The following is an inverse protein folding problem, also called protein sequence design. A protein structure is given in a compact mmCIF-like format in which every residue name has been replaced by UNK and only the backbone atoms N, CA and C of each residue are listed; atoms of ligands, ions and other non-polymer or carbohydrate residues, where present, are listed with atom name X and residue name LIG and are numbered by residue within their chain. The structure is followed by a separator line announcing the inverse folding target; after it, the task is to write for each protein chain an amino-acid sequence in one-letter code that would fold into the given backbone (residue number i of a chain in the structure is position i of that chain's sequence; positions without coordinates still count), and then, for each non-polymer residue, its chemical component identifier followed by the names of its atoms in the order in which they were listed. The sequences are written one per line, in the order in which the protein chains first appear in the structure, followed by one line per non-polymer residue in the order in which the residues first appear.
data_IF_882174276290
#
_entry.id   IF_882174276290
#
_cell.length_a   1.000
_cell.length_b   1.000
_cell.length_c   1.000
_cell.angle_alpha   90.00
_cell.angle_beta   90.00
_cell.angle_gamma   90.00
#
_symmetry.space_group_name_H-M   'P 1'
#
loop_
_entity.id
_entity.type
_entity.pdbx_description
1 polymer ?
#
# COMPACT_ATOMS: atom_id res chain seq x y z
N UNK A 1 3.69 -13.96 -7.19
CA UNK A 1 3.70 -12.88 -6.84
C UNK A 1 1.90 -12.72 -6.71
N UNK A 2 1.00 -13.17 -6.95
CA UNK A 2 -0.75 -13.09 -7.38
C UNK A 2 -1.46 -13.68 -6.36
N UNK A 3 -0.52 -15.13 -5.87
CA UNK A 3 -1.45 -15.53 -4.63
C UNK A 3 -1.06 -14.60 -3.24
N UNK A 4 0.28 -13.76 -3.42
CA UNK A 4 -0.24 -12.77 -2.12
C UNK A 4 -0.89 -11.98 -2.10
N UNK A 5 -1.29 -11.31 -3.33
CA UNK A 5 -2.61 -10.52 -3.21
C UNK A 5 -4.10 -11.14 -3.61
N UNK A 6 -4.32 -12.41 -3.72
CA UNK A 6 -5.23 -13.23 -3.23
C UNK A 6 -5.20 -13.22 -2.04
N UNK A 7 -4.19 -13.26 -1.13
CA UNK A 7 -4.09 -13.67 0.71
C UNK A 7 -4.52 -11.84 0.82
N UNK A 8 -3.89 -11.53 0.42
CA UNK A 8 -4.46 -9.79 1.06
C UNK A 8 -5.95 -9.91 0.71
N UNK A 9 -6.57 -10.00 -0.26
CA UNK A 9 -7.78 -9.93 -0.67
C UNK A 9 -8.88 -10.90 0.25
N UNK A 10 -8.15 -11.89 0.64
CA UNK A 10 -9.07 -12.76 1.43
C UNK A 10 -8.80 -12.56 2.86
N UNK A 11 -7.99 -11.84 3.33
CA UNK A 11 -7.21 -11.47 4.89
C UNK A 11 -7.85 -10.20 5.65
N UNK A 12 -8.11 -10.12 6.42
CA UNK A 12 -8.69 -8.71 7.47
C UNK A 12 -7.43 -7.86 7.46
N UNK A 13 -7.31 -6.67 7.97
CA UNK A 13 -6.08 -5.96 8.00
C UNK A 13 -4.52 -5.89 7.24
N UNK A 14 -5.19 -6.43 5.50
CA UNK A 14 -4.05 -6.18 4.60
C UNK A 14 -2.56 -6.86 5.45
N UNK A 15 -3.20 -7.97 6.13
CA UNK A 15 -1.69 -8.98 7.22
C UNK A 15 -1.42 -9.51 5.54
N UNK A 16 -2.17 -9.80 4.98
CA UNK A 16 -1.20 -10.75 3.11
C UNK A 16 0.06 -9.96 2.73
N UNK A 17 0.73 -8.53 3.24
CA UNK A 17 2.25 -8.32 3.03
C UNK A 17 3.08 -8.69 4.19
N UNK A 18 2.33 -8.78 5.13
CA UNK A 18 3.31 -9.35 6.19
C UNK A 18 3.28 -10.94 6.12
N UNK A 19 2.25 -11.52 5.54
CA UNK A 19 2.46 -12.60 5.43
C UNK A 19 3.24 -13.12 4.18
N UNK A 20 3.39 -11.84 3.36
CA UNK A 20 4.55 -12.20 1.56
C UNK A 20 6.22 -11.40 2.79
N UNK A 21 5.94 -11.13 3.35
CA UNK A 21 7.46 -11.64 3.83
C UNK A 21 7.93 -12.38 4.60
N UNK A 22 7.05 -12.96 5.55
CA UNK A 22 7.09 -14.06 6.16
C UNK A 22 7.97 -15.24 5.00
N UNK A 23 7.08 -15.86 4.54
CA UNK A 23 6.81 -16.29 2.87
C UNK A 23 8.00 -16.34 2.04
N UNK A 24 8.66 -15.47 1.74
CA UNK A 24 9.46 -14.95 1.14
C UNK A 24 11.03 -14.89 2.09
N UNK A 25 10.94 -14.38 3.04
CA UNK A 25 12.15 -15.17 4.24
C UNK A 25 12.29 -16.33 4.49
N UNK A 26 10.98 -17.03 4.17
CA UNK A 26 11.31 -18.70 4.48
C UNK A 26 11.65 -19.50 3.18
N UNK A 27 11.24 -19.02 1.81
CA UNK A 27 11.81 -19.33 0.82
C UNK A 27 13.28 -18.71 0.08
N UNK A 28 13.78 -17.89 0.47
CA UNK A 28 15.04 -17.08 -0.49
C UNK A 28 15.86 -17.17 1.21
N UNK A 29 15.37 -17.71 1.88
CA UNK A 29 16.64 -18.15 3.47
C UNK A 29 16.98 -16.85 3.47
N UNK A 30 16.46 -15.72 3.71
CA UNK A 30 16.49 -14.31 4.32
C UNK A 30 15.57 -13.89 6.01
N UNK A 31 15.61 -13.21 6.24
CA UNK A 31 15.59 -12.98 7.46
C UNK A 31 14.20 -12.38 7.52
N UNK A 32 13.16 -12.42 8.00
CA UNK A 32 11.59 -11.67 7.77
C UNK A 32 11.89 -10.75 8.24
N UNK A 33 12.52 -9.81 8.69
CA UNK A 33 12.76 -8.57 8.79
C UNK A 33 13.40 -7.74 8.01
N UNK A 34 14.60 -8.70 7.14
CA UNK A 34 15.09 -7.97 5.95
C UNK A 34 14.05 -8.27 4.64
N UNK A 35 13.31 -9.19 4.80
CA UNK A 35 11.99 -9.46 3.77
C UNK A 35 10.75 -8.18 3.88
N UNK A 36 10.72 -7.93 5.30
CA UNK A 36 9.58 -6.42 5.85
C UNK A 36 10.43 -5.22 5.42
N UNK A 37 11.90 -5.14 5.05
CA UNK A 37 12.37 -4.11 5.16
C UNK A 37 12.17 -3.55 3.46
N UNK A 38 12.54 -4.80 2.64
CA UNK A 38 12.07 -4.41 1.08
C UNK A 38 10.23 -3.54 0.98
N UNK A 39 9.35 -4.83 1.93
CA UNK A 39 7.69 -4.25 1.28
C UNK A 39 8.11 -2.43 1.81
N UNK A 40 8.58 -2.64 2.96
CA UNK A 40 8.42 -0.76 3.39
C UNK A 40 8.88 -0.10 2.89
N UNK A 41 10.15 -0.33 2.03
CA UNK A 41 10.99 0.31 0.83
C UNK A 41 9.80 0.91 -0.55
N UNK A 42 9.00 -0.11 -0.62
CA UNK A 42 8.70 -0.27 -1.68
C UNK A 42 7.09 0.21 -1.41
N UNK A 43 6.82 0.58 -0.24
CA UNK A 43 5.33 1.29 -0.04
C UNK A 43 5.92 2.71 0.49
N UNK A 44 7.16 2.61 0.75
CA UNK A 44 7.36 4.40 1.12
C UNK A 44 7.43 5.23 -0.11
N UNK A 45 8.11 4.46 -1.25
CA UNK A 45 8.43 5.09 -2.83
C UNK A 45 7.04 5.18 -3.09
N UNK A 46 6.11 4.14 -2.92
CA UNK A 46 4.37 4.51 -3.36
C UNK A 46 3.65 5.12 -2.87
N UNK A 47 3.99 5.94 -1.71
CA UNK A 47 3.06 6.53 -0.80
C UNK A 47 3.76 8.18 -1.43
N UNK A 48 5.19 8.00 -1.83
CA UNK A 48 5.89 8.97 -2.03
C UNK A 48 4.78 9.83 -3.20
N UNK A 49 5.03 9.02 -4.24
CA UNK A 49 4.32 9.33 -5.68
C UNK A 49 3.15 9.84 -5.57
N UNK A 50 2.34 8.95 -4.41
CA UNK A 50 0.87 9.93 -4.22
C UNK A 50 0.72 11.50 -3.87
N UNK A 51 1.72 11.41 -2.45
CA UNK A 51 1.90 12.38 -2.55
C UNK A 51 2.45 13.91 -2.99
N UNK A 52 3.07 13.63 -4.12
CA UNK A 52 3.78 14.47 -4.68
C UNK A 52 2.28 14.56 -6.01
N UNK A 53 1.90 13.43 -6.56
CA UNK A 53 0.71 13.86 -7.29
C UNK A 53 -0.17 14.83 -6.14
N UNK A 54 -0.86 14.64 -5.09
CA UNK A 54 -1.36 15.39 -4.67
C UNK A 54 -0.78 16.31 -4.37
N UNK A 55 0.19 16.98 -4.11
CA UNK A 55 0.96 17.84 -3.76
C UNK A 55 0.55 18.81 -5.18
N UNK A 56 0.54 18.44 -5.98
CA UNK A 56 0.51 19.10 -7.53
C UNK A 56 -0.94 19.38 -8.00
N UNK A 57 -2.09 18.14 -7.39
CA UNK A 57 -3.29 18.39 -7.34
C UNK A 57 -3.83 19.17 -6.91
N UNK A 58 -3.48 19.72 -5.71
CA UNK A 58 -3.49 20.77 -4.25
C UNK A 58 -3.82 22.32 -5.07
N UNK A 59 -3.16 22.59 -6.50
CA UNK A 59 -3.05 23.97 -6.92
C UNK A 59 -4.52 23.73 -7.75
N UNK A 60 -4.85 22.57 -8.01
CA UNK A 60 -5.37 22.26 -9.38
C UNK A 60 -7.26 21.89 -9.21
N UNK A 61 -7.02 21.42 -7.78
CA UNK A 61 -8.73 21.33 -7.21
C UNK A 61 -9.05 21.60 -6.20
N UNK A 62 -10.06 21.78 -5.81
CA UNK A 62 -10.00 22.86 -4.51
C UNK A 62 -10.86 21.83 -3.54
N UNK A 63 -9.31 21.28 -2.97
CA UNK A 63 -10.02 20.43 -1.81
C UNK A 63 -10.12 20.98 -0.35
N UNK A 64 -11.18 20.31 0.53
CA UNK A 64 -11.76 20.67 1.77
C UNK A 64 -10.53 20.74 3.02
N UNK A 65 -10.41 21.86 3.25
CA UNK A 65 -8.95 22.03 4.15
C UNK A 65 -8.39 20.90 5.24
N UNK A 66 -9.50 20.08 5.63
CA UNK A 66 -9.25 18.75 6.27
C UNK A 66 -8.17 17.63 5.76
N UNK A 67 -8.53 17.57 4.02
CA UNK A 67 -7.98 16.90 3.26
C UNK A 67 -6.22 17.69 3.20
N UNK A 68 -6.07 18.81 2.83
CA UNK A 68 -5.00 20.04 2.88
C UNK A 68 -3.88 19.64 4.02
N UNK A 69 -4.86 19.55 5.46
CA UNK A 69 -4.23 19.25 6.56
C UNK A 69 -4.00 17.99 6.77
N UNK A 70 -4.27 17.04 6.37
CA UNK A 70 -4.10 15.52 6.33
C UNK A 70 -2.84 15.17 5.52
N UNK A 71 -2.46 15.94 4.03
CA UNK A 71 -1.30 15.81 3.68
C UNK A 71 -0.16 16.05 4.65
N UNK A 72 -0.36 17.11 5.33
CA UNK A 72 0.88 17.58 6.02
C UNK A 72 1.47 16.16 6.94
N UNK A 73 0.17 15.94 8.20
CA UNK A 73 0.05 14.91 8.88
C UNK A 73 1.25 13.97 8.26
N UNK A 74 0.24 13.44 6.84
CA UNK A 74 0.94 12.33 6.38
C UNK A 74 2.03 12.59 5.63
N UNK A 75 2.70 13.18 5.24
CA UNK A 75 3.68 13.86 4.51
C UNK A 75 4.89 13.71 5.31
N UNK A 76 4.71 14.88 6.67
CA UNK A 76 5.49 14.88 7.77
C UNK A 76 5.65 13.23 8.36
N UNK A 77 5.31 13.01 8.58
CA UNK A 77 5.12 10.78 9.11
C UNK A 77 6.28 9.99 8.02
N UNK A 78 5.72 10.08 6.90
CA UNK A 78 6.63 9.89 5.73
C UNK A 78 8.24 10.25 5.63
N UNK A 79 8.41 11.84 5.75
CA UNK A 79 9.47 12.20 5.90
C UNK A 79 10.15 11.93 7.01
N UNK A 80 9.90 11.68 8.28
CA UNK A 80 10.16 10.97 9.09
C UNK A 80 10.53 9.48 9.32
N UNK A 81 9.81 8.89 8.53
CA UNK A 81 10.44 7.79 7.74
C UNK A 81 11.32 7.38 7.08
N UNK A 82 11.76 8.28 5.90
CA UNK A 82 12.50 8.53 5.47
C UNK A 82 14.12 8.38 5.84
N UNK A 83 14.21 9.32 6.59
CA UNK A 83 14.76 10.51 7.72
C UNK A 83 15.53 9.27 8.50
N UNK A 84 14.52 8.33 9.21
CA UNK A 84 14.90 6.97 10.06
C UNK A 84 15.34 5.84 8.84
N UNK A 85 15.03 5.27 7.66
CA UNK A 85 15.44 4.38 6.97
C UNK A 85 16.80 5.10 6.18
N UNK A 86 16.92 6.22 5.72
CA UNK A 86 18.34 6.73 5.47
C UNK A 86 19.79 6.96 6.48
N UNK A 87 19.02 7.19 7.70
CA UNK A 87 19.84 7.20 8.92
C UNK A 87 20.23 5.55 9.16
N UNK A 88 19.42 4.43 9.09
CA UNK A 88 19.68 3.02 8.98
C UNK A 88 21.15 2.97 7.93
N UNK A 89 20.91 3.93 6.59
CA UNK A 89 21.70 3.24 5.84
C UNK A 89 22.90 3.78 5.83
N UNK A 90 22.83 4.85 6.06
CA UNK A 90 24.28 5.67 6.30
C UNK A 90 24.96 5.80 7.72
N UNK A 91 24.37 5.23 8.95
CA UNK A 91 25.23 5.09 9.98
C UNK A 91 24.37 4.18 11.13
N UNK A 92 24.46 2.93 11.01
CA UNK A 92 23.31 1.79 11.33
C UNK A 92 24.17 1.90 12.94
N UNK A 93 25.38 1.88 13.21
CA UNK A 93 25.51 2.08 14.48
C UNK A 93 25.35 2.69 15.57
N UNK A 94 25.00 4.20 15.10
CA UNK A 94 24.68 5.29 15.12
C UNK A 94 22.95 5.65 16.17
N UNK A 95 22.75 5.16 14.75
CA UNK A 95 21.13 4.70 14.87
C UNK A 95 20.58 3.57 15.92
N UNK A 96 21.24 2.38 15.80
CA UNK A 96 20.89 1.59 17.09
C UNK A 96 21.25 1.84 18.20
N UNK A 97 22.57 2.67 18.68
CA UNK A 97 22.19 3.56 19.86
C UNK A 97 22.06 5.04 20.04
N UNK A 98 21.01 5.25 19.19
CA UNK A 98 19.72 6.42 19.68
C UNK A 98 18.73 5.29 19.82
N UNK A 99 18.36 4.44 19.36
CA UNK A 99 17.33 3.31 19.61
C UNK A 99 17.71 3.24 20.93
N UNK A 100 18.67 2.37 21.54
CA UNK A 100 19.17 1.92 22.64
C UNK A 100 18.90 3.03 23.86
N UNK A 101 19.01 4.26 22.93
CA UNK A 101 18.53 5.08 24.43
C UNK A 101 16.99 5.61 24.74
N UNK A 102 16.29 5.79 23.60
CA UNK A 102 14.90 5.33 23.56
C UNK A 102 14.07 4.88 23.74
N UNK A 103 14.66 3.15 23.90
CA UNK A 103 14.26 2.05 24.11
C UNK A 103 14.29 2.09 25.85
N UNK A 104 15.51 2.79 26.37
CA UNK A 104 15.68 2.67 28.07
C UNK A 104 14.94 2.58 28.94
N UNK A 105 13.68 2.73 28.47
CA UNK A 105 12.85 2.38 29.70
C UNK A 105 11.69 1.07 29.55
N UNK A 106 12.07 0.49 28.49
CA UNK A 106 11.85 -0.59 28.21
C UNK A 106 12.11 -2.02 29.19
N UNK A 107 12.18 -3.06 29.31
CA UNK A 107 12.55 -4.01 29.94
C UNK A 107 13.83 -4.69 28.97
N UNK A 108 14.97 -5.02 29.88
CA UNK A 108 16.69 -5.15 28.92
C UNK A 108 16.17 -5.65 27.45
N UNK A 109 15.50 -7.16 27.99
CA UNK A 109 14.72 -8.36 27.00
C UNK A 109 14.21 -7.76 26.17
N UNK A 110 13.66 -7.04 26.06
CA UNK A 110 12.74 -6.36 25.12
C UNK A 110 13.50 -5.39 24.29
N UNK A 111 14.23 -4.78 24.72
CA UNK A 111 15.30 -3.32 24.08
C UNK A 111 16.29 -4.29 23.42
N UNK A 112 16.72 -5.42 23.35
CA UNK A 112 17.40 -6.25 22.84
C UNK A 112 16.93 -7.04 21.87
N UNK A 113 16.06 -7.20 21.92
CA UNK A 113 14.91 -8.17 20.92
C UNK A 113 14.66 -6.58 19.91
N UNK A 114 14.46 -5.79 20.07
CA UNK A 114 13.54 -4.83 19.14
C UNK A 114 15.09 -4.26 18.38
N UNK A 115 16.18 -4.35 19.11
CA UNK A 115 17.35 -3.52 18.19
C UNK A 115 17.97 -4.60 17.56
N UNK A 116 18.04 -6.20 17.87
CA UNK A 116 18.27 -7.22 16.72
C UNK A 116 17.19 -7.38 15.85
N UNK A 117 15.88 -6.40 15.95
CA UNK A 117 15.02 -7.17 14.74
C UNK A 117 15.49 -5.21 13.77
N UNK A 118 15.30 -4.08 14.11
CA UNK A 118 16.09 -3.22 13.40
C UNK A 118 17.49 -3.77 13.00
N UNK A 119 18.13 -4.46 13.74
CA UNK A 119 19.54 -4.21 13.09
C UNK A 119 19.64 -5.62 11.57
N UNK A 120 18.88 -6.01 11.78
CA UNK A 120 18.25 -7.41 10.86
C UNK A 120 17.45 -6.73 9.52
N UNK A 121 16.50 -5.78 9.47
CA UNK A 121 15.73 -5.03 9.10
C UNK A 121 16.88 -4.30 8.24
N UNK A 122 17.80 -3.42 8.94
CA UNK A 122 19.12 -2.60 8.08
C UNK A 122 19.71 -3.38 7.08
N UNK A 123 19.91 -4.96 7.27
CA UNK A 123 20.87 -5.70 6.44
C UNK A 123 19.41 -5.63 4.79
N UNK A 124 18.26 -6.26 5.33
CA UNK A 124 17.72 -6.22 4.19
C UNK A 124 17.37 -4.61 3.27
N UNK A 125 17.68 -3.47 3.60
CA UNK A 125 18.16 -2.52 3.22
C UNK A 125 19.48 -1.93 2.45
N UNK A 126 20.18 -2.88 2.96
CA UNK A 126 21.65 -3.15 1.93
C UNK A 126 21.93 -3.99 0.77
N UNK A 127 21.05 -4.93 1.06
CA UNK A 127 20.57 -6.04 -0.60
C UNK A 127 20.03 -5.38 -1.27
N UNK A 128 18.87 -4.02 -0.96
CA UNK A 128 18.58 -3.39 -2.19
C UNK A 128 19.54 -2.01 -2.83
N UNK A 129 20.72 -1.67 -2.16
CA UNK A 129 21.47 -0.63 -2.89
C UNK A 129 21.91 -0.66 -4.33
N UNK A 130 21.48 -1.86 -5.14
CA UNK A 130 21.38 -1.88 -6.37
C UNK A 130 20.51 -0.90 -6.94
N UNK A 131 20.89 0.24 -7.45
CA UNK A 131 20.19 1.27 -8.24
C UNK A 131 19.18 1.12 -8.95
N UNK A 132 19.44 -0.14 -9.88
CA UNK A 132 18.80 -0.96 -10.91
C UNK A 132 17.42 -1.54 -10.41
N UNK A 133 17.53 -2.13 -9.09
CA UNK A 133 16.20 -2.36 -8.35
C UNK A 133 15.42 -1.26 -8.30
N UNK A 134 15.88 -0.37 -7.91
CA UNK A 134 14.93 0.89 -7.26
C UNK A 134 14.72 1.90 -8.13
N UNK A 135 14.76 1.94 -9.30
CA UNK A 135 14.28 2.68 -10.87
C UNK A 135 13.17 1.34 -11.21
N UNK A 136 13.92 -0.01 -10.93
CA UNK A 136 12.47 -0.89 -11.62
C UNK A 136 11.18 -0.41 -10.80
N UNK A 137 11.44 -0.61 -9.47
CA UNK A 137 10.38 -0.46 -8.39
C UNK A 137 9.53 0.53 -8.83
N UNK A 138 10.37 1.41 -8.64
CA UNK A 138 9.73 2.95 -9.16
C UNK A 138 8.94 3.24 -10.61
N UNK A 139 9.40 2.79 -11.46
CA UNK A 139 8.83 2.53 -12.95
C UNK A 139 7.65 1.72 -12.80
N UNK A 140 7.46 0.26 -11.79
CA UNK A 140 6.27 -0.63 -11.88
C UNK A 140 5.13 0.59 -10.97
N UNK A 141 5.86 1.01 -10.01
CA UNK A 141 5.01 1.64 -9.07
C UNK A 141 4.28 2.81 -9.92
N UNK A 142 5.14 3.64 -10.89
CA UNK A 142 4.27 4.45 -11.67
C UNK A 142 3.67 3.90 -12.69
N UNK A 143 3.78 2.75 -13.33
CA UNK A 143 2.73 2.25 -14.08
C UNK A 143 1.72 1.62 -13.97
N UNK A 144 1.94 0.93 -12.23
CA UNK A 144 0.23 0.60 -11.72
C UNK A 144 -0.71 1.89 -11.29
N UNK A 145 0.08 2.67 -10.93
CA UNK A 145 -0.79 4.24 -10.91
C UNK A 145 -1.44 4.48 -11.79
N UNK A 146 -0.65 4.62 -13.10
CA UNK A 146 -1.33 4.82 -14.34
C UNK A 146 -2.40 4.03 -14.44
N UNK A 147 -1.85 2.66 -14.56
CA UNK A 147 -3.17 1.88 -14.66
C UNK A 147 -4.22 2.16 -13.86
N UNK A 148 -4.36 2.22 -12.64
CA UNK A 148 -5.16 2.79 -11.67
C UNK A 148 -5.93 4.04 -12.15
N UNK A 149 -5.20 5.06 -12.60
CA UNK A 149 -5.88 6.57 -13.16
C UNK A 149 -6.95 5.88 -14.61
N UNK A 150 -6.11 5.11 -15.25
CA UNK A 150 -7.17 5.00 -16.57
C UNK A 150 -7.91 3.93 -16.05
N UNK A 151 -7.78 3.28 -14.99
CA UNK A 151 -9.53 2.07 -14.60
C UNK A 151 -10.45 3.00 -14.01
N UNK A 152 -9.93 4.29 -13.33
CA UNK A 152 -11.15 5.64 -12.50
C UNK A 152 -11.89 5.85 -14.27
N UNK A 153 -10.59 6.83 -14.91
CA UNK A 153 -10.93 7.33 -16.50
C UNK A 153 -12.20 6.70 -17.11
N UNK A 154 -11.77 5.29 -17.48
CA UNK A 154 -12.52 4.76 -18.16
C UNK A 154 -14.45 4.08 -16.91
N UNK A 155 -13.92 4.09 -15.96
CA UNK A 155 -15.10 3.78 -15.05
C UNK A 155 -16.19 5.15 -14.93
N UNK A 156 -15.26 6.62 -15.08
CA UNK A 156 -16.51 7.96 -15.61
C UNK A 156 -17.14 8.04 -16.34
N UNK A 157 -16.29 7.43 -17.44
CA UNK A 157 -17.18 7.35 -19.04
C UNK A 157 -18.09 6.57 -19.06
N UNK A 158 -17.71 4.83 -18.62
CA UNK A 158 -18.94 3.94 -18.36
C UNK A 158 -19.70 4.44 -17.69
N UNK A 159 -20.18 5.39 -16.85
CA UNK A 159 -21.09 5.92 -15.91
C UNK A 159 -21.63 6.93 -16.54
N UNK A 160 -21.15 7.59 -17.87
CA UNK A 160 -21.51 8.92 -18.18
C UNK A 160 -21.80 10.23 -17.48
N UNK A 161 -20.42 9.72 -16.30
CA UNK A 161 -20.05 11.07 -15.65
C UNK A 161 -19.45 12.28 -16.14
N UNK A 162 -18.90 12.18 -17.18
CA UNK A 162 -18.30 13.02 -17.92
C UNK A 162 -19.34 13.81 -19.09
N UNK A 163 -20.11 14.54 -17.82
CA UNK A 163 -21.36 15.08 -18.69
C UNK A 163 -20.88 16.83 -18.02
N UNK A 164 -21.99 17.83 -18.68
CA UNK A 164 -22.36 19.11 -17.84
C UNK A 164 -22.48 19.51 -16.90
N UNK A 165 -23.47 17.97 -16.39
CA UNK A 165 -23.68 18.18 -15.10
C UNK A 165 -22.47 17.99 -14.04
N UNK A 166 -21.77 17.26 -14.46
CA UNK A 166 -20.25 17.40 -13.41
C UNK A 166 -19.18 18.11 -14.13
N UNK A 167 -19.30 19.10 -13.89
CA UNK A 167 -18.20 20.29 -14.62
C UNK A 167 -16.79 20.09 -14.35
N UNK A 168 -16.70 19.77 -13.01
CA UNK A 168 -15.16 19.56 -12.20
C UNK A 168 -14.92 18.23 -13.05
N UNK A 169 -15.37 16.86 -13.16
CA UNK A 169 -15.59 15.88 -13.83
C UNK A 169 -15.01 16.11 -15.64
N UNK A 170 -15.90 16.93 -15.82
CA UNK A 170 -15.58 17.03 -18.08
C UNK A 170 -15.39 17.87 -18.01
N UNK A 171 -14.77 18.78 -17.22
CA UNK A 171 -13.03 20.07 -17.87
C UNK A 171 -11.83 19.29 -18.02
N UNK A 172 -11.64 18.10 -17.01
CA UNK A 172 -10.55 17.56 -16.81
C UNK A 172 -10.65 16.01 -16.36
N UNK A 173 -11.32 15.02 -17.07
CA UNK A 173 -11.42 13.76 -16.25
C UNK A 173 -10.20 12.87 -15.77
N UNK A 174 -8.98 13.26 -16.56
CA UNK A 174 -8.04 12.72 -15.71
C UNK A 174 -7.57 12.98 -14.58
N UNK A 175 -7.34 14.55 -14.52
CA UNK A 175 -7.28 15.05 -13.11
C UNK A 175 -8.60 14.75 -12.09
N UNK A 176 -9.37 14.45 -12.56
CA UNK A 176 -10.93 14.21 -11.72
C UNK A 176 -10.39 12.45 -11.18
N UNK A 177 -9.87 11.76 -12.05
CA UNK A 177 -9.40 10.44 -11.96
C UNK A 177 -7.93 10.72 -11.06
N UNK A 178 -6.97 11.44 -11.24
CA UNK A 178 -5.63 11.58 -10.49
C UNK A 178 -6.52 11.47 -8.83
N UNK A 179 -7.48 12.40 -8.91
CA UNK A 179 -8.05 13.21 -7.41
C UNK A 179 -8.41 11.45 -6.82
N UNK A 180 -9.25 10.73 -7.72
CA UNK A 180 -9.82 9.70 -7.12
C UNK A 180 -8.56 8.62 -6.71
N UNK A 181 -7.89 8.37 -7.40
CA UNK A 181 -6.76 7.35 -7.31
C UNK A 181 -5.66 8.01 -5.48
N UNK A 182 -5.73 9.67 -5.16
CA UNK A 182 -4.93 9.98 -4.02
C UNK A 182 -6.47 9.77 -2.91
N UNK A 183 -7.62 9.62 -2.74
CA UNK A 183 -8.26 9.65 -2.44
C UNK A 183 -8.30 7.82 -1.81
N UNK A 184 -8.63 6.85 -3.09
CA UNK A 184 -8.58 5.80 -2.87
C UNK A 184 -7.35 5.15 -2.09
N UNK A 185 -6.35 5.63 -2.38
CA UNK A 185 -4.97 5.30 -1.75
C UNK A 185 -4.57 5.64 -0.57
N UNK A 186 -4.89 6.76 0.37
CA UNK A 186 -5.02 7.07 1.36
C UNK A 186 -6.10 6.62 1.98
N UNK A 187 -7.07 6.02 1.64
CA UNK A 187 -8.72 5.52 2.29
C UNK A 187 -8.09 3.98 2.51
N UNK A 188 -7.35 3.59 1.60
CA UNK A 188 -6.92 2.17 1.29
C UNK A 188 -5.95 1.70 2.58
N UNK A 189 -4.91 2.74 3.39
CA UNK A 189 -4.20 3.01 4.41
C UNK A 189 -4.94 2.44 5.87
N UNK A 190 -5.82 2.58 5.68
CA UNK A 190 -7.23 2.60 6.75
C UNK A 190 -7.19 0.97 7.23
N UNK A 191 -7.04 0.51 8.05
CA UNK A 191 -7.68 -0.83 8.77
C UNK A 191 -9.30 -1.10 7.95
N UNK A 192 -9.33 -2.08 7.34
CA UNK A 192 -10.39 -2.53 6.68
C UNK A 192 -10.72 -4.10 6.72
N UNK A 193 -12.07 -4.51 6.62
CA UNK A 193 -12.52 -5.72 6.71
C UNK A 193 -12.18 -6.17 5.39
N UNK A 194 -12.27 -8.00 5.44
CA UNK A 194 -11.52 -8.89 4.29
C UNK A 194 -11.87 -8.38 3.26
N UNK A 195 -11.10 -8.23 2.04
CA UNK A 195 -11.36 -7.89 0.74
C UNK A 195 -11.51 -6.70 0.63
N UNK A 196 -11.32 -5.64 1.65
CA UNK A 196 -11.78 -3.68 1.71
C UNK A 196 -13.27 -3.69 1.75
N UNK A 197 -14.24 -4.83 1.40
CA UNK A 197 -15.83 -4.29 1.18
C UNK A 197 -16.23 -3.18 2.58
N UNK A 198 -17.07 -2.23 2.21
CA UNK A 198 -17.56 -1.53 2.78
C UNK A 198 -16.29 -0.07 2.70
N UNK A 199 -15.40 -0.30 3.36
CA UNK A 199 -14.37 0.47 3.18
C UNK A 199 -13.68 1.20 1.79
N UNK A 200 -13.71 0.00 1.18
CA UNK A 200 -13.07 0.79 -0.24
C UNK A 200 -14.43 1.28 -0.79
N UNK A 201 -15.80 0.70 -0.66
CA UNK A 201 -16.38 1.37 -1.16
C UNK A 201 -17.18 3.02 -0.43
N UNK A 202 -16.76 2.81 0.51
CA UNK A 202 -17.33 4.11 1.27
C UNK A 202 -16.04 5.59 0.68
N UNK A 203 -14.71 5.00 0.87
CA UNK A 203 -13.85 6.37 0.69
C UNK A 203 -14.43 6.24 -1.29
N UNK A 204 -14.51 5.42 -2.21
CA UNK A 204 -14.63 6.02 -3.57
C UNK A 204 -16.17 7.13 -3.72
N UNK A 205 -17.16 6.03 -2.55
CA UNK A 205 -18.20 6.95 -2.38
C UNK A 205 -17.95 8.23 -2.24
N UNK A 206 -17.41 8.51 -1.06
CA UNK A 206 -17.23 9.77 -0.29
C UNK A 206 -15.89 10.55 -1.42
N UNK A 207 -15.41 9.95 -2.08
CA UNK A 207 -14.29 11.12 -3.41
C UNK A 207 -15.17 11.81 -3.89
N UNK A 208 -15.83 10.46 -4.79
CA UNK A 208 -16.89 10.91 -5.74
C UNK A 208 -17.69 11.90 -6.02
N UNK A 209 -18.31 12.13 -4.47
CA UNK A 209 -19.09 12.80 -3.62
C UNK A 209 -18.45 14.62 -4.06
N UNK A 210 -17.51 14.47 -4.04
CA UNK A 210 -16.38 15.73 -4.10
C UNK A 210 -16.84 16.69 -4.97
N UNK A 211 -17.09 15.28 -6.45
CA UNK A 211 -17.48 16.36 -7.47
C UNK A 211 -19.13 16.53 -7.88
N UNK A 212 -19.76 16.20 -6.91
CA UNK A 212 -21.53 16.42 -6.82
C UNK A 212 -22.36 15.28 -7.39
N UNK A 213 -21.11 13.82 -7.55
CA UNK A 213 -21.72 12.40 -7.48
C UNK A 213 -23.04 12.78 -6.93
N UNK A 214 -24.19 11.94 -7.03
CA UNK A 214 -25.34 11.25 -6.33
C UNK A 214 -24.87 9.97 -5.76
N UNK A 215 -25.21 9.65 -4.31
CA UNK A 215 -25.02 8.93 -3.32
C UNK A 215 -25.12 7.67 -4.34
N UNK A 216 -26.39 7.30 -4.65
CA UNK A 216 -26.38 6.13 -5.90
C UNK A 216 -25.96 5.74 -7.03
N UNK A 217 -25.28 6.48 -7.56
CA UNK A 217 -24.24 6.73 -8.67
C UNK A 217 -22.91 6.44 -8.10
N UNK A 218 -22.43 6.74 -7.07
CA UNK A 218 -21.77 7.30 -6.12
C UNK A 218 -21.16 5.57 -5.94
N UNK A 219 -22.29 4.66 -5.36
CA UNK A 219 -22.35 3.93 -4.98
C UNK A 219 -22.02 2.44 -6.00
N UNK A 220 -23.18 2.84 -7.17
CA UNK A 220 -23.01 1.84 -8.64
C UNK A 220 -21.30 1.98 -8.94
N UNK A 221 -20.88 3.26 -8.93
CA UNK A 221 -19.45 3.52 -9.21
C UNK A 221 -18.25 2.90 -8.65
N UNK A 222 -18.49 2.82 -7.50
CA UNK A 222 -17.51 1.93 -6.30
C UNK A 222 -17.18 0.62 -6.37
N UNK A 223 -18.90 0.17 -6.69
CA UNK A 223 -18.52 -1.47 -6.91
C UNK A 223 -18.46 -1.97 -8.45
N UNK A 224 -18.66 -1.38 -9.31
CA UNK A 224 -17.83 -1.19 -10.55
C UNK A 224 -16.21 -1.38 -10.69
N UNK A 225 -15.64 -0.28 -10.11
CA UNK A 225 -14.68 0.09 -9.76
C UNK A 225 -13.55 -0.96 -8.95
N UNK A 226 -14.55 -1.29 -7.92
CA UNK A 226 -13.93 -2.36 -7.09
C UNK A 226 -13.68 -3.89 -7.45
N UNK A 227 -14.87 -4.35 -8.14
CA UNK A 227 -15.11 -5.67 -8.98
C UNK A 227 -13.96 -5.80 -10.33
N UNK A 228 -13.76 -4.48 -11.36
CA UNK A 228 -12.85 -4.22 -12.32
C UNK A 228 -11.56 -4.08 -11.54
N UNK A 229 -11.16 -3.81 -10.37
CA UNK A 229 -9.72 -4.07 -9.69
C UNK A 229 -9.13 -5.44 -9.44
N UNK A 230 -10.39 -5.95 -8.54
CA UNK A 230 -10.05 -7.09 -8.03
C UNK A 230 -10.29 -8.51 -8.26
N UNK A 231 -11.22 -8.37 -9.68
CA UNK A 231 -11.71 -9.70 -10.41
C UNK A 231 -10.65 -9.78 -11.18
N UNK A 232 -10.24 -9.24 -11.75
CA UNK A 232 -8.79 -10.08 -13.14
C UNK A 232 -7.63 -9.79 -12.07
N UNK A 233 -7.12 -9.39 -10.87
CA UNK A 233 -6.25 -9.72 -10.05
C UNK A 233 -6.31 -11.28 -9.04
N UNK A 234 -7.45 -10.91 -8.92
CA UNK A 234 -8.22 -12.40 -7.98
C UNK A 234 -7.90 -13.61 -8.86
N UNK A 235 -8.20 -13.31 -10.34
CA UNK A 235 -9.11 -14.83 -11.47
C UNK A 235 -7.11 -14.97 -11.68
N UNK A 236 -6.62 -14.24 -12.16
CA UNK A 236 -5.14 -14.71 -12.49
C UNK A 236 -4.43 -15.29 -11.20
N UNK A 237 -4.62 -15.07 -10.43
CA UNK A 237 -3.87 -15.48 -8.65
C UNK A 237 -4.75 -17.07 -8.66
N UNK A 238 -5.99 -17.43 -8.94
CA UNK A 238 -6.81 -18.76 -8.68
C UNK A 238 -6.35 -19.39 -10.01
N UNK A 239 -5.90 -18.66 -11.34
CA UNK A 239 -5.34 -19.44 -12.49
C UNK A 239 -3.95 -20.42 -12.64
N UNK A 240 -3.07 -18.75 -11.83
CA UNK A 240 -2.10 -19.37 -10.90
C UNK A 240 -1.44 -20.40 -10.29
N UNK A 241 -2.93 -20.29 -9.44
CA UNK A 241 -2.85 -21.30 -7.94
C UNK A 241 -3.06 -22.77 -8.46
N UNK A 242 -3.86 -22.58 -9.43
CA UNK A 242 -4.02 -24.27 -9.98
C UNK A 242 -3.34 -24.72 -10.96
N UNK A 243 -2.83 -24.28 -11.45
CA UNK A 243 -2.05 -24.34 -12.43
C UNK A 243 -0.54 -25.12 -12.13
N UNK A 244 -0.45 -24.60 -10.75
CA UNK A 244 0.72 -25.01 -10.09
C UNK A 244 1.06 -26.11 -9.10
N UNK A 245 -0.64 -26.56 -9.32
CA UNK A 245 -0.58 -27.73 -8.41
C UNK A 245 -0.83 -27.62 -6.59
N UNK A 246 -0.86 -26.41 -6.65
CA UNK A 246 -0.31 -26.03 -4.90
C UNK A 246 -1.90 -26.59 -4.16
N UNK A 247 -1.96 -27.20 -3.22
CA UNK A 247 -2.52 -27.68 -2.87
C UNK A 247 -2.98 -26.22 -0.99
N UNK A 248 -4.46 -26.61 -0.83
CA UNK A 248 -4.53 -25.31 0.33
C UNK A 248 -3.90 -26.59 1.65
N UNK A 249 -3.44 -27.22 1.39
CA UNK A 249 -2.64 -28.39 2.20
C UNK A 249 -1.56 -27.60 2.93
N UNK A 250 -0.64 -27.43 1.54
CA UNK A 250 1.24 -27.01 1.43
C UNK A 250 1.01 -25.39 2.44
N UNK A 251 -0.56 -24.78 1.75
CA UNK A 251 -0.27 -23.17 2.82
C UNK A 251 -0.78 -23.43 4.26
N UNK A 252 -1.06 -24.60 4.53
CA UNK A 252 -0.87 -24.92 5.95
C UNK A 252 0.42 -25.62 6.85
N UNK A 253 0.53 -26.36 6.10
CA UNK A 253 1.62 -27.08 6.52
C UNK A 253 3.26 -25.56 6.35
N UNK A 254 2.76 -24.74 5.98
CA UNK A 254 3.87 -23.21 6.09
C UNK A 254 3.59 -22.66 7.15
N UNK A 255 2.16 -22.74 7.86
CA UNK A 255 1.87 -21.93 9.05
C UNK A 255 2.34 -23.34 10.13
N UNK A 256 3.23 -22.67 10.93
CA UNK A 256 3.62 -23.75 12.14
C UNK A 256 2.37 -23.59 13.37
N UNK A 257 2.35 -24.59 13.27
CA UNK A 257 1.51 -24.70 14.75
C UNK A 257 2.29 -24.42 15.91
N UNK A 258 1.53 -23.79 16.45
CA UNK A 258 1.96 -22.97 17.82
C UNK A 258 2.95 -23.78 18.98
N UNK A 259 3.09 -24.99 18.65
CA UNK A 259 3.63 -25.92 19.77
C UNK A 259 5.17 -26.09 19.87
N UNK A 260 5.81 -25.19 19.35
CA UNK A 260 7.22 -25.98 19.11
C UNK A 260 7.89 -24.68 19.57
N UNK A 261 7.30 -23.70 20.33
CA UNK A 261 8.28 -22.48 21.56
C UNK A 261 8.08 -22.94 22.84
N UNK A 262 8.78 -24.14 23.57
CA UNK A 262 8.79 -23.95 24.52
C UNK A 262 10.45 -24.35 24.82
#
# INVERSE_FOLDING_TARGET
MNIGYMINNILPLRIGELLRAYFLGNAENISKSSALATIVVARVIDTLSVLILLGVTIFLFPFPDWIRNGLFYIGAAVLLLIAFLIALLVNKDWTLHLLRKVFKPLPQKVTDRLIDIVSSFSSGLEIMRSSRHYLAILCYSVLLQLCYILSVFFTFKAFDLVTSQYPAIQSDPLLASVVMLIIITIGIGLPSAPGAVGTYHGIVAFGISLFGVSAEAAMGFAIALHLANYFPLTALGLICFWGQHFRFSDLKAQIPHRDEVV
#
